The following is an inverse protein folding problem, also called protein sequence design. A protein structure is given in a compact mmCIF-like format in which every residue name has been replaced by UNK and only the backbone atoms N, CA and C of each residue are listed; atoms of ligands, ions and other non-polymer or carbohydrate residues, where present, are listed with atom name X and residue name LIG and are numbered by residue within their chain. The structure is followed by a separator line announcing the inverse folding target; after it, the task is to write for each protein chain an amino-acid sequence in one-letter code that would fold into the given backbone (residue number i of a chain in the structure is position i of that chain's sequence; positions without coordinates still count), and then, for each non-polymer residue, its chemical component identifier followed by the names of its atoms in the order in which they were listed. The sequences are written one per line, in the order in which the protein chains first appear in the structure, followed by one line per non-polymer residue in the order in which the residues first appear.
data_IF_236192648724
#
_entry.id   IF_236192648724
#
_cell.length_a   1.000
_cell.length_b   1.000
_cell.length_c   1.000
_cell.angle_alpha   90.00
_cell.angle_beta   90.00
_cell.angle_gamma   90.00
#
_symmetry.space_group_name_H-M   'P 1'
#
loop_
_entity.id
_entity.type
_entity.pdbx_description
1 polymer ?
#
# COMPACT_ATOMS: atom_id res chain seq x y z
N UNK A 1 6.81 -12.89 45.93
CA UNK A 1 8.05 -13.92 46.30
C UNK A 1 7.87 -15.14 45.62
N UNK A 2 9.23 -15.33 44.69
CA UNK A 2 9.95 -15.99 44.18
C UNK A 2 10.01 -15.11 42.08
N UNK A 3 11.08 -14.79 42.54
CA UNK A 3 12.28 -14.73 41.08
C UNK A 3 12.62 -15.80 40.64
N UNK A 4 12.08 -16.02 39.24
CA UNK A 4 12.97 -17.12 38.40
C UNK A 4 14.10 -16.35 37.62
N UNK A 5 15.11 -16.58 37.52
CA UNK A 5 16.62 -16.08 36.86
C UNK A 5 16.51 -17.41 35.61
N UNK A 6 15.98 -17.25 34.16
CA UNK A 6 16.65 -17.91 33.63
C UNK A 6 17.68 -17.80 32.59
N UNK A 7 19.01 -18.03 33.22
CA UNK A 7 19.94 -17.90 32.27
C UNK A 7 20.31 -18.57 31.17
N UNK A 8 20.00 -17.73 30.04
CA UNK A 8 20.33 -18.44 28.57
C UNK A 8 21.93 -18.33 28.42
N UNK A 9 22.14 -19.63 27.65
CA UNK A 9 24.18 -20.22 27.56
C UNK A 9 24.19 -19.55 25.83
N UNK A 10 24.67 -18.29 25.62
CA UNK A 10 24.85 -18.62 24.07
C UNK A 10 25.82 -19.50 23.97
N UNK A 11 26.30 -19.97 22.86
CA UNK A 11 27.21 -20.71 22.51
C UNK A 11 28.26 -20.25 21.60
N UNK A 12 29.30 -19.70 22.01
CA UNK A 12 30.47 -19.33 21.13
C UNK A 12 30.56 -20.18 20.01
N UNK A 13 30.49 -19.84 18.99
CA UNK A 13 31.40 -20.14 17.75
C UNK A 13 32.82 -19.46 17.79
N UNK A 14 33.64 -19.88 17.33
CA UNK A 14 34.71 -19.78 16.74
C UNK A 14 34.95 -19.92 15.77
N UNK A 15 35.61 -18.29 14.68
CA UNK A 15 35.82 -18.00 13.37
C UNK A 15 37.00 -18.48 13.27
N UNK A 16 37.49 -19.67 12.47
CA UNK A 16 38.93 -19.54 12.34
C UNK A 16 39.31 -18.87 10.94
N UNK A 17 40.10 -17.98 11.13
CA UNK A 17 40.30 -17.21 9.91
C UNK A 17 41.70 -17.73 9.61
N UNK A 18 41.64 -18.17 8.16
CA UNK A 18 42.69 -19.04 7.46
C UNK A 18 43.09 -17.82 6.60
N UNK A 19 44.58 -17.43 6.99
CA UNK A 19 45.40 -16.16 6.58
C UNK A 19 46.17 -16.88 5.75
N UNK A 20 46.50 -17.08 4.28
CA UNK A 20 46.79 -17.28 3.22
C UNK A 20 48.32 -15.97 2.95
N UNK A 21 49.28 -16.68 3.44
CA UNK A 21 50.40 -15.92 3.50
C UNK A 21 51.13 -16.45 1.96
N UNK A 22 50.77 -15.08 1.32
CA UNK A 22 51.97 -15.10 0.12
C UNK A 22 53.19 -14.54 -0.66
N UNK A 23 54.37 -15.16 0.07
CA UNK A 23 55.35 -14.82 0.28
C UNK A 23 56.32 -14.30 -1.31
N UNK A 24 56.65 -13.67 -1.51
CA UNK A 24 57.32 -12.89 -2.87
C UNK A 24 58.78 -13.14 -2.34
N UNK A 25 59.35 -13.84 -3.25
CA UNK A 25 61.35 -13.58 -2.73
C UNK A 25 61.10 -13.40 -3.96
N UNK A 26 61.80 -12.21 -4.19
CA UNK A 26 62.53 -11.18 -5.32
C UNK A 26 64.20 -12.10 -5.15
N UNK A 27 64.27 -12.20 -6.15
CA UNK A 27 65.68 -12.85 -6.77
C UNK A 27 66.07 -11.82 -8.02
N UNK A 28 67.31 -11.80 -8.01
CA UNK A 28 67.83 -10.81 -9.30
C UNK A 28 69.09 -11.75 -10.40
N UNK A 29 68.83 -11.47 -11.41
CA UNK A 29 69.92 -11.52 -12.26
C UNK A 29 70.17 -13.19 -12.93
N UNK A 30 70.24 -13.36 -14.26
CA UNK A 30 70.57 -13.98 -15.21
C UNK A 30 70.27 -14.10 -16.39
N UNK A 31 71.13 -13.24 -17.44
CA UNK A 31 70.85 -13.49 -18.74
C UNK A 31 70.70 -14.80 -19.33
N UNK A 32 70.03 -14.65 -20.41
CA UNK A 32 70.23 -15.18 -22.17
C UNK A 32 69.47 -17.08 -22.21
N UNK A 33 68.58 -17.35 -22.62
CA UNK A 33 68.27 -18.08 -23.86
C UNK A 33 67.22 -17.78 -24.35
N UNK A 34 67.15 -17.79 -26.10
CA UNK A 34 66.15 -17.39 -26.44
C UNK A 34 65.69 -19.09 -27.29
N UNK A 35 64.22 -19.58 -25.94
CA UNK A 35 64.12 -21.07 -26.58
C UNK A 35 62.56 -20.41 -27.14
N UNK A 36 62.26 -21.19 -28.70
CA UNK A 36 61.06 -20.70 -29.70
C UNK A 36 59.71 -21.66 -28.78
N UNK A 37 59.10 -20.62 -28.17
CA UNK A 37 57.65 -21.20 -27.75
C UNK A 37 56.49 -21.08 -28.65
N UNK A 38 56.11 -22.00 -29.16
CA UNK A 38 54.89 -22.02 -29.72
C UNK A 38 53.72 -21.04 -29.40
N UNK A 39 53.28 -19.66 -30.12
CA UNK A 39 51.73 -19.02 -30.15
C UNK A 39 50.58 -20.21 -29.69
N UNK A 40 50.35 -20.37 -29.12
CA UNK A 40 49.22 -21.08 -28.39
C UNK A 40 48.23 -19.54 -29.54
N UNK A 41 47.33 -19.88 -30.39
CA UNK A 41 46.52 -19.30 -30.81
C UNK A 41 45.10 -19.26 -30.03
N UNK A 42 44.40 -18.53 -29.21
CA UNK A 42 43.14 -18.95 -28.33
C UNK A 42 41.98 -18.90 -29.50
N UNK A 43 41.96 -19.72 -30.67
CA UNK A 43 40.56 -19.50 -31.21
C UNK A 43 39.34 -18.95 -30.46
N UNK A 44 39.20 -18.23 -30.34
CA UNK A 44 37.85 -17.37 -29.83
C UNK A 44 36.50 -17.96 -30.74
N UNK A 45 36.09 -19.32 -29.68
CA UNK A 45 34.66 -19.90 -30.42
C UNK A 45 33.72 -18.54 -30.13
N UNK A 46 33.17 -18.12 -31.14
CA UNK A 46 32.21 -17.20 -30.92
C UNK A 46 31.20 -17.84 -30.14
N UNK A 47 30.68 -17.26 -29.15
CA UNK A 47 29.68 -17.85 -28.06
C UNK A 47 28.21 -17.72 -29.22
N UNK A 48 27.41 -18.39 -30.08
CA UNK A 48 26.46 -18.23 -30.50
C UNK A 48 24.91 -18.54 -29.37
N UNK A 49 25.13 -17.38 -28.80
CA UNK A 49 23.79 -17.05 -28.16
C UNK A 49 22.52 -17.40 -29.12
N UNK A 50 22.17 -18.83 -29.28
CA UNK A 50 21.05 -19.04 -29.61
C UNK A 50 19.71 -18.58 -28.81
N UNK A 51 18.81 -17.52 -29.15
CA UNK A 51 17.97 -17.15 -28.45
C UNK A 51 16.89 -17.96 -29.21
N UNK A 52 16.08 -18.93 -28.20
CA UNK A 52 15.15 -19.76 -28.64
C UNK A 52 14.01 -19.14 -28.46
N UNK A 53 13.59 -18.21 -29.30
CA UNK A 53 12.10 -17.51 -29.35
C UNK A 53 11.20 -18.67 -29.37
N UNK A 54 10.37 -18.57 -28.18
CA UNK A 54 9.35 -19.40 -27.60
C UNK A 54 8.39 -18.65 -28.92
N UNK A 55 7.55 -19.78 -29.73
CA UNK A 55 6.77 -19.32 -30.80
C UNK A 55 5.28 -18.56 -30.05
N UNK A 56 4.86 -17.19 -30.04
CA UNK A 56 3.96 -16.68 -29.66
C UNK A 56 2.70 -17.27 -29.75
N UNK A 57 1.53 -17.54 -28.73
CA UNK A 57 0.12 -18.27 -29.44
C UNK A 57 -0.50 -16.35 -29.54
N UNK A 58 -1.32 -16.46 -30.50
CA UNK A 58 -1.80 -15.66 -30.66
C UNK A 58 -3.33 -15.56 -30.43
N UNK A 59 -4.22 -14.28 -30.24
CA UNK A 59 -4.71 -14.04 -29.66
C UNK A 59 -6.29 -13.36 -30.74
N UNK A 60 -7.58 -14.41 -30.59
CA UNK A 60 -8.16 -14.21 -31.92
C UNK A 60 -9.51 -13.27 -31.68
N UNK A 61 -9.19 -12.31 -30.28
CA UNK A 61 -10.68 -11.64 -29.88
C UNK A 61 -9.56 -10.59 -28.76
N UNK A 62 -11.03 -9.44 -28.33
CA UNK A 62 -10.48 -9.03 -27.22
C UNK A 62 -10.90 -9.57 -26.16
N UNK A 63 -10.41 -9.24 -25.22
CA UNK A 63 -10.88 -9.82 -23.74
C UNK A 63 -11.13 -9.17 -23.08
N UNK A 64 -12.71 -8.61 -22.36
CA UNK A 64 -12.87 -7.07 -21.73
C UNK A 64 -13.57 -8.00 -20.53
N UNK A 65 -13.70 -7.34 -19.70
CA UNK A 65 -15.01 -8.04 -18.57
C UNK A 65 -15.96 -8.41 -18.92
N UNK A 66 -16.17 -9.51 -18.07
CA UNK A 66 -17.24 -10.35 -18.66
C UNK A 66 -16.70 -11.63 -19.59
N UNK A 67 -15.47 -11.71 -20.35
CA UNK A 67 -15.20 -12.11 -21.44
C UNK A 67 -14.57 -13.84 -20.23
N UNK A 68 -14.66 -15.09 -21.02
CA UNK A 68 -14.69 -16.51 -20.31
C UNK A 68 -13.84 -16.98 -21.69
N UNK A 69 -12.95 -18.17 -21.03
CA UNK A 69 -12.17 -18.91 -21.49
C UNK A 69 -10.79 -19.35 -21.37
N UNK A 70 -10.22 -20.25 -22.08
CA UNK A 70 -8.73 -20.96 -21.87
C UNK A 70 -7.88 -19.68 -22.42
N UNK A 71 -8.42 -18.86 -23.36
CA UNK A 71 -7.20 -17.66 -23.70
C UNK A 71 -7.65 -16.51 -22.50
N UNK A 72 -8.72 -16.55 -21.47
CA UNK A 72 -8.30 -15.63 -20.54
C UNK A 72 -7.62 -16.23 -19.17
N UNK A 73 -7.87 -17.77 -19.36
CA UNK A 73 -6.65 -18.11 -18.60
C UNK A 73 -5.25 -17.67 -18.39
N UNK A 74 -5.04 -18.12 -20.05
CA UNK A 74 -3.53 -17.55 -20.78
C UNK A 74 -3.04 -16.31 -20.20
N UNK A 75 -4.35 -15.58 -19.93
CA UNK A 75 -3.25 -14.10 -20.17
C UNK A 75 -3.10 -13.90 -18.27
N UNK A 76 -3.93 -14.40 -17.92
CA UNK A 76 -4.42 -14.58 -16.47
C UNK A 76 -2.78 -14.58 -15.76
N UNK A 77 -2.91 -16.08 -16.27
CA UNK A 77 -1.70 -16.72 -16.19
C UNK A 77 -0.46 -15.80 -16.48
N UNK A 78 -0.30 -15.34 -17.60
CA UNK A 78 0.70 -14.39 -18.50
C UNK A 78 0.92 -13.46 -17.43
N UNK A 79 -0.01 -12.09 -16.74
CA UNK A 79 0.19 -11.25 -16.23
C UNK A 79 0.95 -12.07 -14.57
N UNK A 80 -0.15 -13.39 -14.39
CA UNK A 80 1.12 -13.56 -13.16
C UNK A 80 2.41 -13.66 -12.94
N UNK A 81 3.17 -14.26 -14.14
CA UNK A 81 4.45 -14.83 -14.23
C UNK A 81 5.30 -13.70 -14.64
N UNK A 82 4.87 -12.25 -14.86
CA UNK A 82 5.11 -11.13 -15.12
C UNK A 82 5.29 -9.80 -14.03
N UNK A 83 4.66 -10.41 -12.90
CA UNK A 83 4.40 -9.39 -11.47
C UNK A 83 3.24 -8.53 -11.61
N UNK A 84 2.31 -8.62 -12.56
CA UNK A 84 0.83 -8.31 -12.57
C UNK A 84 -0.24 -9.28 -11.89
N UNK A 85 -0.44 -9.16 -10.62
CA UNK A 85 -1.66 -10.14 -9.75
C UNK A 85 -3.14 -9.35 -10.45
N UNK A 86 -3.09 -10.50 -10.98
CA UNK A 86 -4.81 -10.66 -11.59
C UNK A 86 -6.04 -11.47 -10.84
N UNK A 87 -5.55 -11.72 -9.73
CA UNK A 87 -6.04 -12.49 -9.04
C UNK A 87 -6.01 -13.73 -9.16
N UNK A 88 -7.41 -14.72 -9.28
CA UNK A 88 -7.35 -16.23 -9.17
C UNK A 88 -7.28 -16.46 -10.78
N UNK A 89 -6.56 -17.35 -11.31
CA UNK A 89 -6.61 -17.97 -12.86
C UNK A 89 -7.93 -18.53 -13.27
N UNK A 90 -8.76 -18.26 -13.07
CA UNK A 90 -9.95 -18.86 -12.95
C UNK A 90 -10.73 -18.72 -15.07
N UNK A 91 -10.18 -18.26 -15.81
CA UNK A 91 -10.87 -17.74 -17.01
C UNK A 91 -11.66 -16.81 -17.11
N UNK A 92 -12.11 -16.18 -16.54
CA UNK A 92 -13.06 -15.04 -16.41
C UNK A 92 -12.74 -13.88 -16.15
N UNK A 93 -12.62 -12.58 -17.12
CA UNK A 93 -11.72 -11.54 -17.01
C UNK A 93 -13.14 -10.66 -16.06
N UNK A 94 -12.60 -10.58 -14.85
CA UNK A 94 -13.38 -10.06 -13.55
C UNK A 94 -12.65 -8.50 -13.08
N UNK A 95 -13.01 -8.11 -12.53
CA UNK A 95 -12.19 -6.77 -11.81
C UNK A 95 -10.79 -6.81 -11.52
N UNK A 96 -10.36 -7.94 -11.19
CA UNK A 96 -8.83 -7.91 -10.54
C UNK A 96 -8.49 -8.28 -11.72
N UNK A 97 -8.52 -9.04 -12.42
CA UNK A 97 -7.81 -8.88 -13.89
C UNK A 97 -7.90 -7.64 -14.70
N UNK A 98 -9.01 -6.89 -14.62
CA UNK A 98 -9.21 -5.89 -15.57
C UNK A 98 -8.07 -4.97 -14.97
N UNK A 99 -7.89 -4.84 -13.48
CA UNK A 99 -6.82 -3.59 -12.62
C UNK A 99 -5.74 -4.35 -13.14
N UNK A 100 -5.21 -5.33 -13.01
CA UNK A 100 -4.16 -6.19 -13.86
C UNK A 100 -3.29 -5.80 -15.11
N UNK A 101 -4.74 -5.53 -15.90
CA UNK A 101 -4.40 -5.54 -16.88
C UNK A 101 -4.35 -3.72 -16.74
N UNK A 102 -5.01 -2.92 -16.62
CA UNK A 102 -4.25 -1.29 -16.06
C UNK A 102 -3.17 -0.92 -15.65
N UNK A 103 -2.66 -1.71 -14.81
CA UNK A 103 -1.40 -1.60 -14.14
C UNK A 103 -0.16 -1.60 -15.57
N UNK A 104 -0.51 -2.94 -15.98
CA UNK A 104 0.05 -3.33 -17.51
C UNK A 104 0.26 -2.09 -18.51
N UNK A 105 -0.82 -1.80 -18.89
CA UNK A 105 -1.10 -0.71 -19.70
C UNK A 105 -0.42 0.49 -19.48
N UNK A 106 -0.50 0.96 -18.06
CA UNK A 106 0.03 2.41 -17.78
C UNK A 106 1.50 2.40 -17.42
N UNK A 107 1.97 0.83 -17.00
CA UNK A 107 3.49 1.15 -15.86
C UNK A 107 4.37 0.99 -17.31
N UNK A 108 3.69 -0.58 -18.31
CA UNK A 108 4.56 -1.10 -19.56
C UNK A 108 4.45 -0.50 -20.80
N UNK A 109 2.79 0.01 -20.87
CA UNK A 109 3.02 0.52 -22.46
C UNK A 109 2.89 2.29 -22.68
N UNK A 110 3.29 2.90 -20.76
CA UNK A 110 3.00 3.85 -21.33
C UNK A 110 1.42 4.92 -21.78
N UNK A 111 0.13 4.07 -21.42
CA UNK A 111 -1.01 4.59 -21.87
C UNK A 111 -1.30 5.58 -20.45
N UNK A 112 -1.73 6.51 -21.18
CA UNK A 112 -2.23 7.65 -19.94
C UNK A 112 -3.43 7.17 -18.95
N UNK A 113 -3.81 7.25 -17.69
CA UNK A 113 -4.52 6.47 -17.10
C UNK A 113 -5.48 6.40 -17.54
N UNK A 114 -5.95 7.38 -17.73
CA UNK A 114 -7.74 8.05 -18.35
C UNK A 114 -8.03 7.35 -19.72
N UNK A 115 -7.15 6.88 -20.39
CA UNK A 115 -6.69 5.72 -21.70
C UNK A 115 -6.66 4.49 -21.52
N UNK A 116 -6.28 4.53 -20.25
CA UNK A 116 -6.21 2.62 -19.95
C UNK A 116 -7.56 2.10 -19.90
N UNK A 117 -7.94 1.22 -21.20
CA UNK A 117 -8.93 0.31 -20.99
C UNK A 117 -9.35 -0.75 -19.74
N UNK A 118 -8.14 -1.42 -19.57
CA UNK A 118 -8.31 -2.99 -19.12
C UNK A 118 -9.12 -4.02 -20.21
N UNK A 119 -8.59 -3.91 -21.29
CA UNK A 119 -8.93 -4.60 -22.82
C UNK A 119 -7.91 -5.30 -22.72
N UNK A 120 -7.89 -6.58 -22.92
CA UNK A 120 -6.75 -7.04 -23.80
C UNK A 120 -6.89 -7.03 -25.39
N UNK A 121 -6.52 -6.45 -25.76
CA UNK A 121 -6.91 -6.63 -27.52
C UNK A 121 -5.27 -7.72 -28.32
N UNK A 122 -5.43 -8.40 -29.69
CA UNK A 122 -4.67 -9.10 -29.52
C UNK A 122 -3.23 -8.15 -29.71
N UNK A 123 -2.78 -6.89 -29.77
CA UNK A 123 -2.33 -6.28 -29.99
C UNK A 123 -1.57 -6.33 -28.76
N UNK A 124 -1.76 -5.89 -27.44
CA UNK A 124 -1.84 -5.91 -26.49
C UNK A 124 -1.20 -7.19 -25.72
N UNK A 125 -2.06 -8.85 -26.55
CA UNK A 125 -1.75 -9.89 -25.71
C UNK A 125 -0.47 -10.42 -25.87
N UNK A 126 0.39 -9.77 -27.97
CA UNK A 126 1.34 -9.96 -28.66
C UNK A 126 2.94 -9.74 -27.42
N UNK A 127 2.50 -8.21 -26.79
CA UNK A 127 3.23 -7.22 -26.07
C UNK A 127 3.29 -8.27 -24.97
N UNK A 128 2.21 -8.43 -24.38
CA UNK A 128 2.61 -9.05 -22.86
C UNK A 128 3.47 -10.46 -23.28
N UNK A 129 3.64 -11.06 -23.79
CA UNK A 129 3.96 -12.16 -24.32
C UNK A 129 5.91 -12.44 -24.12
N UNK A 130 6.56 -10.73 -24.57
CA UNK A 130 7.68 -10.53 -24.11
C UNK A 130 7.83 -10.28 -22.87
N UNK A 131 9.04 -10.08 -22.38
CA UNK A 131 9.72 -9.78 -20.78
C UNK A 131 9.20 -8.53 -20.93
N UNK A 132 8.28 -7.96 -19.76
CA UNK A 132 8.31 -6.23 -19.45
C UNK A 132 9.67 -6.31 -19.14
N UNK A 133 10.12 -4.65 -19.43
CA UNK A 133 11.40 -4.29 -18.88
C UNK A 133 10.86 -2.95 -18.20
N UNK A 134 10.42 -3.39 -16.74
CA UNK A 134 9.90 -2.16 -15.55
C UNK A 134 11.24 -2.11 -14.78
N UNK A 135 11.77 -1.08 -14.55
CA UNK A 135 13.15 -0.79 -13.90
C UNK A 135 12.86 0.52 -12.70
N UNK A 136 13.19 0.00 -11.74
CA UNK A 136 12.88 1.30 -10.64
C UNK A 136 13.15 2.75 -11.06
N UNK A 137 12.57 3.86 -11.38
CA UNK A 137 13.19 5.44 -11.68
C UNK A 137 14.54 5.57 -10.45
N UNK A 138 13.78 5.47 -9.10
CA UNK A 138 15.68 5.49 -8.35
C UNK A 138 16.10 3.97 -7.93
N UNK A 139 17.13 3.97 -9.09
CA UNK A 139 17.87 2.34 -8.72
C UNK A 139 18.61 2.63 -7.88
N UNK A 140 18.68 1.66 -6.59
CA UNK A 140 19.68 1.55 -5.69
C UNK A 140 20.67 0.64 -5.70
N UNK A 141 21.19 0.16 -7.38
CA UNK A 141 22.21 -0.62 -7.52
C UNK A 141 22.09 -2.13 -7.02
N UNK A 142 20.60 -2.79 -6.55
CA UNK A 142 20.58 -3.43 -6.04
C UNK A 142 20.77 -4.21 -4.62
N UNK A 143 21.24 -2.80 -4.01
CA UNK A 143 21.28 -2.85 -2.53
C UNK A 143 20.34 -2.98 -1.69
N UNK A 144 19.37 -2.48 -2.13
CA UNK A 144 17.76 -2.04 -1.16
C UNK A 144 16.97 -2.36 -1.96
N UNK A 145 16.05 -2.98 -0.94
CA UNK A 145 14.33 -2.77 -1.27
C UNK A 145 13.97 -1.81 -0.94
N UNK A 146 12.63 -1.09 -1.86
CA UNK A 146 11.91 -0.03 -1.81
C UNK A 146 10.73 0.03 -2.40
N UNK A 147 9.69 0.71 -2.61
CA UNK A 147 8.32 1.03 -2.92
C UNK A 147 8.31 2.27 -3.28
N UNK A 148 7.88 2.19 -5.19
CA UNK A 148 7.71 3.50 -6.08
C UNK A 148 5.99 3.67 -5.74
N UNK A 149 5.83 4.66 -5.76
CA UNK A 149 4.57 4.93 -5.83
C UNK A 149 4.16 6.33 -7.02
N UNK A 150 3.59 5.96 -8.21
CA UNK A 150 3.31 6.63 -9.44
C UNK A 150 1.95 7.56 -9.17
N UNK A 151 1.72 8.47 -8.75
CA UNK A 151 0.43 9.19 -8.67
C UNK A 151 -0.19 9.68 -9.70
N UNK A 152 0.36 10.42 -11.20
CA UNK A 152 0.08 9.98 -12.41
C UNK A 152 -0.43 8.96 -13.08
N UNK A 153 0.10 8.09 -12.77
CA UNK A 153 -0.08 6.80 -13.32
C UNK A 153 -1.27 5.66 -12.48
N UNK A 154 -0.98 5.89 -10.85
CA UNK A 154 -2.25 5.09 -10.29
C UNK A 154 -1.53 3.80 -10.66
N UNK A 155 0.39 3.76 -10.24
CA UNK A 155 0.17 2.47 -10.12
C UNK A 155 1.24 2.47 -8.57
N UNK A 156 1.69 1.02 -8.23
CA UNK A 156 2.72 1.24 -7.29
C UNK A 156 3.60 -0.42 -7.55
N UNK A 157 4.93 -0.15 -7.81
CA UNK A 157 5.40 -1.37 -7.69
C UNK A 157 6.49 -1.43 -6.64
N UNK A 158 6.66 -2.50 -6.11
CA UNK A 158 7.41 -3.00 -4.94
C UNK A 158 8.70 -3.75 -5.91
N UNK A 159 10.32 -3.58 -5.36
CA UNK A 159 11.40 -3.66 -5.71
C UNK A 159 11.78 -4.39 -4.80
N UNK A 160 12.46 -5.37 -5.11
CA UNK A 160 13.35 -6.34 -3.57
C UNK A 160 14.54 -6.04 -4.59
N UNK A 161 15.61 -5.33 -4.36
CA UNK A 161 17.16 -4.92 -4.87
C UNK A 161 16.88 -4.77 -6.42
N UNK A 162 15.94 -3.93 -6.82
CA UNK A 162 15.97 -3.48 -8.35
C UNK A 162 15.21 -4.18 -9.35
N UNK A 163 15.12 -5.49 -8.62
CA UNK A 163 13.88 -6.29 -9.23
C UNK A 163 12.19 -6.37 -9.27
N UNK A 164 11.53 -5.69 -9.83
CA UNK A 164 10.44 -5.99 -9.18
C UNK A 164 9.60 -7.25 -8.56
N UNK A 165 9.22 -6.56 -7.63
CA UNK A 165 8.30 -8.43 -6.82
C UNK A 165 6.82 -8.40 -7.14
N UNK A 166 6.27 -6.77 -7.49
CA UNK A 166 4.51 -6.65 -7.78
C UNK A 166 4.81 -5.18 -8.42
N UNK A 167 3.33 -5.12 -9.09
CA UNK A 167 2.76 -4.42 -10.01
C UNK A 167 2.03 -4.22 -9.77
N UNK A 168 1.44 -3.15 -9.08
CA UNK A 168 -0.22 -3.28 -9.11
C UNK A 168 -0.86 -2.01 -9.45
N UNK A 169 -1.97 -1.77 -9.98
CA UNK A 169 -2.64 -0.84 -9.84
C UNK A 169 -3.33 -0.44 -8.57
N UNK A 170 -3.38 0.88 -8.29
CA UNK A 170 -4.12 1.67 -7.21
C UNK A 170 -4.79 2.72 -7.34
N UNK A 171 -5.05 3.58 -6.36
CA UNK A 171 -6.25 4.40 -6.25
C UNK A 171 -5.58 5.62 -5.42
N UNK A 172 -5.01 6.70 -5.82
CA UNK A 172 -4.49 7.29 -4.50
C UNK A 172 -5.86 8.49 -4.10
N UNK A 173 -5.39 9.91 -3.40
CA UNK A 173 -6.14 10.80 -2.85
C UNK A 173 -7.07 11.12 -4.36
N UNK A 174 -8.13 11.66 -3.94
CA UNK A 174 -8.81 12.20 -5.04
C UNK A 174 -8.75 13.37 -5.46
N UNK A 175 -9.05 13.72 -6.99
CA UNK A 175 -8.60 15.11 -7.56
C UNK A 175 -9.88 15.56 -8.00
N UNK A 176 -10.07 17.31 -7.78
CA UNK A 176 -10.33 17.94 -8.25
C UNK A 176 -10.91 17.88 -10.05
N UNK A 177 -11.71 18.66 -10.07
CA UNK A 177 -11.48 19.16 -12.09
C UNK A 177 -10.87 19.87 -12.39
N UNK A 178 -9.61 20.12 -11.55
CA UNK A 178 -8.57 21.04 -11.82
C UNK A 178 -7.16 19.97 -11.42
N UNK A 179 -7.57 18.97 -11.21
CA UNK A 179 -6.28 17.81 -11.17
C UNK A 179 -5.75 18.63 -9.46
N UNK A 180 -6.24 19.23 -8.61
CA UNK A 180 -5.40 19.61 -7.15
C UNK A 180 -6.63 18.16 -6.37
N UNK A 181 -5.86 18.55 -4.95
CA UNK A 181 -6.02 17.35 -4.15
C UNK A 181 -7.83 17.81 -4.02
N UNK A 182 -8.86 16.88 -3.90
CA UNK A 182 -9.92 17.10 -3.64
C UNK A 182 -10.68 18.14 -2.33
N UNK A 183 -11.14 19.13 -1.96
CA UNK A 183 -11.74 19.15 -0.63
C UNK A 183 -12.80 18.15 -0.08
N UNK A 184 -12.90 17.66 1.06
CA UNK A 184 -14.26 16.57 1.59
C UNK A 184 -13.93 17.39 3.01
N UNK A 185 -15.37 17.04 3.37
CA UNK A 185 -16.12 17.28 4.72
C UNK A 185 -16.95 16.13 5.13
N UNK A 186 -16.75 15.62 6.01
CA UNK A 186 -17.63 14.65 6.76
C UNK A 186 -17.59 14.49 8.26
N UNK A 187 -18.36 13.92 8.64
CA UNK A 187 -18.86 13.66 10.23
C UNK A 187 -18.43 12.64 10.33
N UNK A 188 -17.54 12.45 11.33
CA UNK A 188 -16.79 11.48 11.64
C UNK A 188 -16.40 11.64 13.22
N UNK A 189 -16.96 10.41 13.72
CA UNK A 189 -16.73 9.88 15.26
C UNK A 189 -15.37 9.24 15.82
N UNK A 190 -14.57 9.78 16.60
CA UNK A 190 -13.92 8.80 17.23
C UNK A 190 -14.29 8.02 18.10
N UNK A 191 -13.79 6.69 18.44
CA UNK A 191 -14.13 6.44 19.72
C UNK A 191 -12.66 5.85 20.75
N UNK A 192 -11.75 6.28 19.84
CA UNK A 192 -10.21 5.97 20.49
C UNK A 192 -9.20 7.30 20.07
N UNK A 193 -8.44 7.21 21.12
CA UNK A 193 -7.76 8.66 20.93
C UNK A 193 -6.65 8.32 20.33
N UNK A 194 -5.76 9.27 20.67
CA UNK A 194 -4.07 9.43 19.26
C UNK A 194 -3.05 8.10 19.86
N UNK A 195 -3.62 7.60 21.17
CA UNK A 195 -2.65 6.10 21.52
C UNK A 195 -3.66 5.10 21.09
N UNK A 196 -4.81 5.29 20.69
CA UNK A 196 -5.59 3.91 20.19
C UNK A 196 -6.32 3.32 21.61
N UNK A 197 -6.40 3.92 22.75
CA UNK A 197 -6.95 3.57 23.93
C UNK A 197 -8.72 4.49 23.84
N UNK A 198 -9.67 3.42 24.29
CA UNK A 198 -10.92 3.82 23.94
C UNK A 198 -11.29 4.74 25.13
N UNK A 199 -12.25 6.19 24.12
CA UNK A 199 -12.95 6.81 24.90
C UNK A 199 -13.95 6.52 25.43
N UNK A 200 -14.44 7.23 26.81
CA UNK A 200 -14.84 7.18 27.77
C UNK A 200 -16.39 7.18 26.83
N UNK A 201 -16.42 8.33 26.27
CA UNK A 201 -17.46 8.77 25.17
C UNK A 201 -17.20 8.83 24.25
N UNK A 202 -17.34 8.61 22.80
CA UNK A 202 -17.06 8.60 21.89
C UNK A 202 -17.17 10.23 21.27
N UNK A 203 -16.18 10.91 20.22
CA UNK A 203 -16.47 12.41 19.81
C UNK A 203 -16.76 12.63 18.73
N UNK A 204 -18.00 13.23 17.92
CA UNK A 204 -18.32 13.55 16.86
C UNK A 204 -18.30 14.97 16.48
N UNK A 205 -17.33 15.08 15.34
CA UNK A 205 -17.02 16.32 15.04
C UNK A 205 -16.71 16.34 13.54
N UNK A 206 -17.74 17.36 12.91
CA UNK A 206 -17.03 17.96 11.57
C UNK A 206 -15.90 18.26 11.12
N UNK A 207 -14.99 17.53 10.71
CA UNK A 207 -13.72 17.74 9.77
C UNK A 207 -13.92 17.72 8.31
N UNK A 208 -12.92 19.07 7.91
CA UNK A 208 -12.19 19.27 6.50
C UNK A 208 -11.42 19.09 6.37
N UNK A 209 -11.01 18.74 5.13
CA UNK A 209 -9.35 18.49 4.86
C UNK A 209 -9.40 18.28 2.89
N UNK A 210 -8.14 18.14 2.64
CA UNK A 210 -7.77 17.71 1.15
C UNK A 210 -7.48 16.53 0.77
N UNK A 211 -7.91 15.82 -0.10
CA UNK A 211 -7.86 14.12 -0.49
C UNK A 211 -6.37 14.07 -0.60
N UNK A 212 -5.41 14.70 -0.41
CA UNK A 212 -4.01 14.67 -0.40
C UNK A 212 -3.22 13.85 -0.39
N UNK A 213 -2.33 12.82 -1.74
CA UNK A 213 -1.50 11.88 -1.25
C UNK A 213 -0.10 12.78 -1.69
N UNK A 214 0.22 13.11 -0.47
CA UNK A 214 1.62 13.57 -0.70
C UNK A 214 2.86 12.95 -1.64
N UNK A 215 3.22 13.93 -2.36
CA UNK A 215 4.81 13.43 -3.40
C UNK A 215 5.99 13.68 -1.84
N UNK A 216 6.79 12.45 -2.45
CA UNK A 216 8.21 12.70 -1.27
C UNK A 216 8.74 11.36 -1.30
N UNK A 217 9.92 11.44 -0.38
CA UNK A 217 10.43 10.23 0.03
C UNK A 217 9.99 10.20 1.42
N UNK A 218 9.47 8.80 1.43
CA UNK A 218 9.17 8.29 3.26
C UNK A 218 9.53 6.97 3.44
N UNK A 219 9.21 6.67 4.67
CA UNK A 219 9.39 4.70 4.87
C UNK A 219 8.30 4.24 5.63
N UNK A 220 8.20 3.08 5.52
CA UNK A 220 7.11 2.16 6.20
C UNK A 220 7.31 2.04 7.32
N UNK A 221 6.68 2.74 8.10
CA UNK A 221 6.69 2.91 9.41
C UNK A 221 6.00 2.09 10.65
N UNK A 222 4.75 1.78 10.60
CA UNK A 222 4.04 0.88 11.00
C UNK A 222 2.86 -0.08 9.84
N UNK A 223 2.45 -1.22 10.68
CA UNK A 223 1.54 -2.02 9.86
C UNK A 223 0.69 -2.73 10.73
N UNK A 224 -0.67 -3.10 10.56
CA UNK A 224 -1.21 -3.04 11.11
C UNK A 224 -2.18 -4.16 10.44
N UNK A 225 -2.05 -5.72 11.07
CA UNK A 225 -3.12 -6.90 10.61
C UNK A 225 -4.42 -7.14 10.40
N UNK A 226 -4.94 -7.00 9.41
CA UNK A 226 -6.46 -7.12 9.44
C UNK A 226 -7.24 -5.97 8.99
N UNK A 227 -8.06 -5.87 9.80
CA UNK A 227 -8.99 -4.41 9.35
C UNK A 227 -8.63 -3.96 10.79
N UNK A 228 -8.03 -2.47 9.98
CA UNK A 228 -8.02 -0.90 10.85
C UNK A 228 -8.91 -0.39 10.45
N UNK A 229 -9.87 -0.17 11.82
CA UNK A 229 -11.11 0.67 11.43
C UNK A 229 -10.72 2.23 11.70
N UNK A 230 -11.25 3.20 11.25
CA UNK A 230 -10.82 4.18 11.00
C UNK A 230 -12.25 5.62 11.00
N UNK A 231 -11.87 6.56 11.56
CA UNK A 231 -12.93 7.67 11.37
C UNK A 231 -13.48 8.30 9.91
N UNK A 232 -12.81 7.59 8.90
CA UNK A 232 -12.83 8.25 7.80
C UNK A 232 -13.00 6.94 6.18
N UNK A 233 -13.33 5.30 6.95
CA UNK A 233 -13.46 4.36 6.25
C UNK A 233 -12.68 3.46 7.24
N UNK A 234 -12.62 1.81 6.63
CA UNK A 234 -12.30 0.96 7.13
C UNK A 234 -10.88 1.01 5.86
N UNK A 235 -9.67 0.52 6.42
CA UNK A 235 -8.67 0.00 6.04
C UNK A 235 -7.81 -0.98 6.30
N UNK A 236 -8.20 -2.03 5.29
CA UNK A 236 -7.04 -3.67 5.45
C UNK A 236 -6.05 -3.92 5.19
N UNK A 237 -5.54 -4.47 6.80
CA UNK A 237 -3.93 -4.45 6.49
C UNK A 237 -2.63 -3.41 5.74
N UNK A 238 -3.31 -2.19 6.55
CA UNK A 238 -2.35 -1.06 6.42
C UNK A 238 -1.00 -1.27 6.47
N UNK A 239 0.13 -0.46 5.84
CA UNK A 239 1.31 -0.05 5.88
C UNK A 239 1.07 1.38 5.89
N UNK A 240 1.69 1.91 7.03
CA UNK A 240 1.45 3.39 7.05
C UNK A 240 3.41 3.93 6.88
N UNK A 241 2.79 5.16 5.94
CA UNK A 241 4.36 5.42 5.65
C UNK A 241 4.58 6.78 5.87
N UNK A 242 3.29 7.27 5.48
CA UNK A 242 3.37 8.90 5.80
C UNK A 242 2.04 9.55 6.91
N UNK A 243 2.24 9.55 8.66
CA UNK A 243 1.53 9.75 9.33
C UNK A 243 0.32 9.11 9.03
N UNK A 244 -0.93 9.23 9.02
CA UNK A 244 -2.16 8.70 8.84
C UNK A 244 -2.39 8.34 7.36
N UNK A 245 -1.28 7.75 6.19
CA UNK A 245 -1.59 7.77 5.36
C UNK A 245 -0.79 6.18 5.11
N UNK A 246 -1.41 5.39 4.77
CA UNK A 246 -1.03 4.09 4.35
C UNK A 246 -1.37 3.48 2.65
N UNK A 247 -0.60 2.51 2.62
CA UNK A 247 -0.92 1.74 1.55
C UNK A 247 -2.07 0.27 2.03
N UNK A 248 -3.04 0.27 1.95
CA UNK A 248 -4.14 -0.62 2.15
C UNK A 248 -5.18 -0.97 1.03
N UNK A 249 -5.90 -2.22 1.89
CA UNK A 249 -6.81 -3.05 0.84
C UNK A 249 -7.81 -1.91 0.63
N UNK A 250 -8.49 -2.15 -0.46
CA UNK A 250 -10.01 -1.50 -0.50
C UNK A 250 -11.03 -2.42 -1.31
N UNK A 251 -12.81 -2.30 -1.50
CA UNK A 251 -13.27 -3.38 -2.17
C UNK A 251 -12.97 -1.99 -3.65
N UNK A 252 -13.22 -1.14 -3.46
CA UNK A 252 -13.16 -0.23 -4.73
C UNK A 252 -11.98 0.28 -5.36
N UNK A 253 -11.01 -0.10 -6.29
CA UNK A 253 -9.64 0.79 -6.47
C UNK A 253 -9.85 0.78 -8.19
N UNK A 254 -10.40 2.04 -8.23
CA UNK A 254 -10.80 2.24 -9.28
C UNK A 254 -10.06 3.31 -10.46
N UNK A 255 -10.03 3.01 -11.66
CA UNK A 255 -9.15 4.15 -11.96
C UNK A 255 -8.52 5.15 -11.99
N UNK A 256 -9.54 6.17 -11.39
CA UNK A 256 -9.22 7.43 -11.22
C UNK A 256 -8.67 7.84 -9.43
N UNK A 257 -8.13 8.09 -8.70
CA UNK A 257 -7.90 9.21 -7.53
C UNK A 257 -9.26 8.97 -6.97
N UNK A 258 -9.44 8.53 -5.71
CA UNK A 258 -11.19 8.76 -5.40
C UNK A 258 -10.77 7.99 -3.63
N UNK A 259 -9.54 8.65 -3.16
CA UNK A 259 -9.75 8.29 -1.64
C UNK A 259 -9.31 9.29 -0.76
N UNK A 260 -9.22 9.18 0.25
CA UNK A 260 -8.94 10.69 1.46
C UNK A 260 -7.06 11.22 1.29
N UNK A 261 -6.66 10.41 0.72
CA UNK A 261 -5.50 10.72 1.01
C UNK A 261 -3.99 8.86 0.74
N UNK A 262 -5.06 7.91 1.30
CA UNK A 262 -4.46 6.90 1.22
C UNK A 262 -4.24 6.24 -0.36
N UNK A 263 -3.29 5.38 -0.22
CA UNK A 263 -2.98 4.63 -1.28
C UNK A 263 -3.76 3.17 -1.57
N UNK A 264 -5.04 3.30 -2.10
CA UNK A 264 -5.84 1.89 -2.10
C UNK A 264 -5.32 0.64 -2.99
N UNK A 265 -4.90 -0.22 -2.75
CA UNK A 265 -4.22 -1.37 -3.62
C UNK A 265 -6.06 -2.50 -3.46
N UNK A 266 -6.17 -3.75 -4.99
CA UNK A 266 -6.82 -4.39 -4.38
C UNK A 266 -6.63 -5.64 -3.46
N UNK A 267 -8.00 -5.43 -3.08
CA UNK A 267 -8.26 -6.30 -1.64
C UNK A 267 -7.07 -7.65 -1.72
N UNK A 268 -6.96 -8.51 -2.76
CA UNK A 268 -6.59 -9.58 -2.75
C UNK A 268 -4.82 -9.84 -2.48
N UNK A 269 -4.15 -8.12 -3.17
CA UNK A 269 -2.89 -8.00 -3.10
C UNK A 269 -2.81 -7.90 -1.08
N UNK A 270 -3.27 -7.17 -1.04
CA UNK A 270 -3.28 -6.69 0.42
C UNK A 270 -3.01 -8.12 1.48
N UNK A 271 -3.65 -9.00 1.16
CA UNK A 271 -3.37 -9.73 1.83
C UNK A 271 -1.85 -10.69 2.11
N UNK A 272 -1.32 -9.95 1.45
CA UNK A 272 0.08 -10.48 1.31
C UNK A 272 1.48 -9.54 0.97
N UNK A 273 0.61 -7.98 0.86
CA UNK A 273 1.60 -7.21 0.72
C UNK A 273 2.90 -6.69 1.97
N UNK A 274 2.07 -7.03 2.91
CA UNK A 274 2.96 -7.36 4.32
C UNK A 274 4.00 -7.85 4.27
N UNK A 275 4.06 -9.03 3.58
CA UNK A 275 5.34 -9.75 3.49
C UNK A 275 6.19 -9.54 2.95
N UNK A 276 5.42 -8.29 1.79
CA UNK A 276 6.40 -7.92 0.58
C UNK A 276 7.13 -6.87 0.50
N UNK A 277 7.35 -6.01 2.03
CA UNK A 277 7.81 -4.93 2.54
C UNK A 277 8.32 -4.90 3.93
N UNK A 278 9.35 -4.38 4.44
CA UNK A 278 9.99 -4.14 5.97
C UNK A 278 9.72 -2.71 6.14
N UNK A 279 9.70 -2.67 7.51
CA UNK A 279 9.28 -1.38 8.42
C UNK A 279 11.18 -0.48 8.20
N UNK A 280 11.65 0.58 7.95
CA UNK A 280 12.13 1.61 7.19
C UNK A 280 12.72 1.39 6.06
N UNK A 281 11.95 0.63 4.87
CA UNK A 281 12.48 0.57 3.52
C UNK A 281 11.76 1.74 3.30
N UNK A 282 12.10 2.26 2.02
CA UNK A 282 12.14 3.49 1.45
C UNK A 282 10.60 3.81 0.58
N UNK A 283 9.54 4.15 0.73
CA UNK A 283 8.50 4.57 -0.07
C UNK A 283 8.87 5.98 -0.88
N UNK A 284 8.97 5.79 -2.34
CA UNK A 284 9.30 6.94 -3.00
C UNK A 284 7.84 7.06 -3.40
N UNK A 285 7.64 8.47 -3.73
CA UNK A 285 6.03 9.07 -4.30
C UNK A 285 6.00 9.95 -5.37
N UNK A 286 6.17 9.86 -6.60
CA UNK A 286 6.25 10.84 -7.61
C UNK A 286 4.97 11.30 -7.62
N UNK A 287 4.79 12.81 -7.65
CA UNK A 287 3.35 13.44 -8.34
C UNK A 287 3.40 13.87 -9.34
N UNK A 288 4.24 13.90 -10.21
CA UNK A 288 3.71 14.62 -11.62
C UNK A 288 4.84 15.61 -11.60
N UNK A 289 4.40 15.80 -10.57
CA UNK A 289 5.38 17.37 -10.72
C UNK A 289 6.66 17.93 -10.25
N UNK A 290 7.26 16.89 -9.16
CA UNK A 290 8.99 16.79 -8.99
C UNK A 290 9.42 15.64 -8.30
N UNK A 291 10.39 15.65 -8.53
CA UNK A 291 11.41 14.24 -8.06
C UNK A 291 11.02 13.94 -6.47
N UNK A 292 10.96 12.81 -5.79
CA UNK A 292 10.40 12.51 -4.56
C UNK A 292 11.52 13.51 -3.92
N UNK A 293 12.73 13.89 -3.66
CA UNK A 293 14.01 14.24 -3.17
C UNK A 293 13.38 15.68 -3.41
N UNK A 294 13.11 16.16 -4.11
CA UNK A 294 12.71 17.77 -4.22
C UNK A 294 11.71 18.13 -3.71
N UNK A 295 10.71 17.42 -3.08
CA UNK A 295 9.62 17.63 -2.20
C UNK A 295 10.14 18.14 -1.12
N UNK A 296 9.11 19.36 -0.74
CA UNK A 296 10.01 19.84 0.50
C UNK A 296 9.16 19.45 1.74
N UNK A 297 9.54 19.82 3.03
CA UNK A 297 8.36 18.93 4.15
C UNK A 297 7.07 18.98 4.28
N UNK A 298 7.21 20.66 3.93
CA UNK A 298 5.71 21.13 4.00
C UNK A 298 4.90 20.10 2.81
N UNK A 299 5.68 20.73 1.59
CA UNK A 299 4.80 19.72 0.42
C UNK A 299 4.64 18.57 1.29
N UNK A 300 5.02 17.82 1.86
CA UNK A 300 5.23 16.28 2.05
C UNK A 300 4.62 15.92 3.38
N UNK A 301 3.64 17.33 3.74
CA UNK A 301 2.66 16.93 4.96
C UNK A 301 1.81 16.34 3.98
N UNK A 302 0.49 15.60 5.10
CA UNK A 302 -1.07 15.06 4.64
C UNK A 302 -1.95 16.32 4.99
N UNK A 303 -3.17 16.47 4.34
CA UNK A 303 -4.04 17.19 4.87
C UNK A 303 -5.01 16.80 5.74
N UNK A 304 -4.96 16.41 7.06
CA UNK A 304 -5.58 15.61 7.89
C UNK A 304 -6.13 16.40 9.48
N UNK A 305 -5.56 17.80 9.10
CA UNK A 305 -5.71 18.55 10.58
C UNK A 305 -7.12 19.07 10.88
N UNK A 306 -7.99 19.39 10.15
CA UNK A 306 -9.29 19.80 10.08
C UNK A 306 -9.17 21.49 10.20
N UNK A 307 -8.11 21.99 9.91
CA UNK A 307 -7.69 23.05 9.89
C UNK A 307 -8.79 24.05 8.40
N UNK A 308 -8.99 23.10 7.85
CA UNK A 308 -9.78 23.74 6.15
C UNK A 308 -10.93 24.20 6.98
N UNK A 309 -11.60 25.32 6.86
CA UNK A 309 -13.31 26.07 6.92
C UNK A 309 -13.94 24.97 6.17
N UNK A 310 -14.92 24.63 6.73
CA UNK A 310 -16.39 24.08 5.93
C UNK A 310 -16.83 25.18 4.95
N UNK A 311 -16.35 25.43 3.20
CA UNK A 311 -16.69 26.18 2.62
C UNK A 311 -19.20 26.25 2.85
N UNK A 312 -19.02 25.30 3.22
CA UNK A 312 -20.84 24.70 3.44
C UNK A 312 -21.48 24.86 4.62
N UNK A 313 -21.10 25.09 5.67
CA UNK A 313 -21.37 25.04 7.57
C UNK A 313 -22.70 24.29 7.47
N UNK A 314 -22.73 23.41 7.68
CA UNK A 314 -24.25 22.86 7.97
C UNK A 314 -24.46 23.40 9.29
N UNK A 315 -25.16 24.24 9.17
CA UNK A 315 -26.03 25.36 10.42
C UNK A 315 -26.76 23.97 11.07
N UNK A 316 -26.24 23.21 11.93
CA UNK A 316 -26.51 22.30 13.86
C UNK A 316 -26.89 23.28 14.24
N UNK A 317 -28.70 23.41 14.42
CA UNK A 317 -28.74 24.54 15.55
C UNK A 317 -28.71 22.95 16.93
N UNK A 318 -28.00 23.54 17.44
CA UNK A 318 -27.74 22.55 18.53
C UNK A 318 -29.12 23.45 19.57
N UNK A 319 -30.05 22.65 19.91
CA UNK A 319 -31.05 22.86 20.62
C UNK A 319 -30.31 22.17 22.37
N UNK A 320 -29.70 23.38 22.66
CA UNK A 320 -29.28 23.16 24.33
C UNK A 320 -30.63 23.15 25.05
N UNK A 321 -31.33 21.80 25.49
CA UNK A 321 -32.11 21.62 26.15
C UNK A 321 -31.50 21.57 27.60
N UNK A 322 -31.74 23.02 28.00
CA UNK A 322 -31.50 23.69 29.53
C UNK A 322 -32.30 22.94 30.80
N UNK A 323 -32.19 21.83 31.00
CA UNK A 323 -33.38 21.18 31.88
C UNK A 323 -32.62 21.76 33.29
N UNK A 324 -33.85 22.82 33.68
CA UNK A 324 -33.94 23.72 34.48
C UNK A 324 -34.45 22.35 35.68
N UNK A 325 -33.46 21.95 36.63
CA UNK A 325 -33.91 20.88 37.96
C UNK A 325 -34.44 21.76 38.66
N UNK A 326 -35.97 22.06 38.81
CA UNK A 326 -35.93 22.50 40.07
C UNK A 326 -36.65 21.63 41.05
N UNK A 327 -35.69 21.70 41.96
CA UNK A 327 -35.99 21.16 43.35
C UNK A 327 -36.54 21.80 44.33
N UNK A 328 -37.72 21.20 44.61
CA UNK A 328 -38.98 21.28 45.34
C UNK A 328 -38.49 20.56 46.62
N UNK A 329 -38.81 21.38 47.38
CA UNK A 329 -38.01 20.99 49.60
C UNK A 329 -39.36 20.18 49.45
N UNK A 330 -39.36 19.03 50.05
CA UNK A 330 -40.83 18.29 50.68
C UNK A 330 -41.81 19.39 51.42
N UNK A 331 -42.81 19.68 52.03
CA UNK A 331 -43.58 19.91 53.18
C UNK A 331 -43.49 19.12 54.29
N UNK A 332 -42.64 19.71 55.17
CA UNK A 332 -42.77 19.04 56.40
C UNK A 332 -44.34 18.30 56.96
N UNK A 333 -44.51 17.29 56.99
CA UNK A 333 -45.65 16.56 57.18
C UNK A 333 -45.48 16.44 58.93
N UNK A 334 -46.97 17.15 59.67
CA UNK A 334 -47.12 16.98 61.16
C UNK A 334 -47.94 16.10 61.33
N UNK A 335 -47.35 14.85 61.73
CA UNK A 335 -48.66 13.68 62.13
C UNK A 335 -49.79 14.22 63.16
N UNK A 336 -50.82 14.05 62.86
CA UNK A 336 -51.75 13.90 63.84
C UNK A 336 -52.64 12.57 63.89
N UNK A 337 -52.92 12.02 64.77
CA UNK A 337 -52.73 10.22 65.27
C UNK A 337 -54.35 10.94 65.49
N UNK A 338 -55.24 9.78 64.73
CA UNK A 338 -56.96 9.71 64.94
C UNK A 338 -57.10 8.29 65.01
N UNK A 339 -57.30 7.32 65.58
CA UNK A 339 -57.47 6.09 65.29
C UNK A 339 -59.07 6.28 65.01
N UNK A 340 -59.28 5.56 64.06
CA UNK A 340 -60.57 4.87 64.31
C UNK A 340 -61.40 3.47 62.88
N UNK A 341 -61.55 2.33 63.50
CA UNK A 341 -61.79 0.91 62.96
C UNK A 341 -62.50 0.82 61.80
N UNK A 342 -62.40 -0.30 61.44
CA UNK A 342 -62.58 -1.64 60.69
C UNK A 342 -64.15 -1.35 60.07
N UNK A 343 -64.01 -1.89 58.94
CA UNK A 343 -65.17 -2.77 58.33
C UNK A 343 -64.56 -3.59 56.91
N UNK A 344 -64.89 -4.81 57.02
CA UNK A 344 -64.53 -5.80 56.26
C UNK A 344 -65.78 -5.83 55.12
N UNK A 345 -65.76 -6.04 53.22
CA UNK A 345 -66.23 -7.04 52.87
C UNK A 345 -65.79 -6.98 51.83
N UNK A 346 -66.40 -8.75 51.35
CA UNK A 346 -65.96 -9.32 50.33
C UNK A 346 -66.82 -9.57 49.06
N UNK A 347 -66.33 -9.88 48.26
CA UNK A 347 -66.76 -10.05 46.65
C UNK A 347 -67.00 -9.15 45.71
N UNK A 348 -67.14 -9.41 44.52
CA UNK A 348 -66.61 -10.90 43.31
C UNK A 348 -65.48 -10.71 42.53
#
# INVERSE_FOLDING_TARGET
MMFNRYRRWIPAVVAALLLVVVAVVGGTSGVDDAADKPAVSLTTIPATTTTTTVPKVPLSRNLERGSTGEDVEMVQQRLADIGFDPGPIDGVVGTLTKQAVWAYEKLVMGVPRQDATGVVTPALWDRMQEPPMVRPRRPTGGLQNHTEIYLEEQVLVVFHKDVPALXTHMSSGELDEFGEPALYCEVVTYDTDSEGELLEEPITREICAYSKTPGGVFEYRRLVEGIRNGPLGDMWNPVYFNYGIAVHGAIQVPAEPASHGCVRIPMHISEYFQSLVELGESVLVWNGVSEPEDVTYTESLPSFDGSVPNPNPTTTTSTTTTTTTTTTVPPTTTTTTSLTSSTTSVAE
#
